data_IF_529202738195
#
_entry.id   IF_529202738195
#
_cell.length_a   1.000
_cell.length_b   1.000
_cell.length_c   1.000
_cell.angle_alpha   90.00
_cell.angle_beta   90.00
_cell.angle_gamma   90.00
#
_symmetry.space_group_name_H-M   'P 1'
#
loop_
_entity.id
_entity.type
_entity.pdbx_description
1 polymer ?
#
# COMPACT_ATOMS: atom_id res chain seq x y z
N UNK A 1 -9.95 18.88 1.24
CA UNK A 1 -8.54 19.35 0.29
C UNK A 1 -8.01 19.09 -0.98
N UNK A 2 -7.47 19.24 -1.63
CA UNK A 2 -6.78 18.60 -3.36
C UNK A 2 -5.51 19.39 -2.85
N UNK A 3 -4.39 18.07 -2.74
CA UNK A 3 -3.15 17.89 -2.36
C UNK A 3 -2.08 18.60 -3.44
N UNK A 4 -3.40 19.34 -4.15
CA UNK A 4 -2.23 20.53 -5.13
C UNK A 4 -1.97 19.94 -6.80
N UNK A 5 -1.84 20.59 -7.76
CA UNK A 5 -1.71 20.63 -9.05
C UNK A 5 -1.38 19.25 -9.35
N UNK A 6 -0.18 18.77 -8.46
CA UNK A 6 0.89 17.60 -9.44
C UNK A 6 0.08 16.00 -9.06
N UNK A 7 -1.10 15.87 -8.51
CA UNK A 7 -1.96 15.00 -8.04
C UNK A 7 -3.69 14.99 -8.24
N UNK A 8 -3.56 16.62 -8.11
CA UNK A 8 -5.24 16.85 -8.76
C UNK A 8 -5.53 18.09 -9.15
N UNK A 9 -6.61 18.59 -9.60
CA UNK A 9 -6.90 20.23 -9.86
C UNK A 9 -8.37 19.84 -9.13
N UNK A 10 -8.61 21.14 -8.36
CA UNK A 10 -10.03 21.52 -7.94
C UNK A 10 -11.12 21.61 -8.54
N UNK A 11 -12.01 21.28 -9.46
CA UNK A 11 -13.05 21.87 -10.10
C UNK A 11 -14.45 21.55 -9.13
N UNK A 12 -15.35 22.69 -9.11
CA UNK A 12 -16.13 22.99 -8.32
C UNK A 12 -16.52 22.21 -6.81
N UNK A 13 -15.90 22.32 -6.13
CA UNK A 13 -15.62 21.52 -4.86
C UNK A 13 -14.85 19.90 -5.37
N UNK A 14 -15.03 19.60 -5.90
CA UNK A 14 -14.90 18.30 -6.56
C UNK A 14 -13.19 18.50 -6.41
N UNK A 15 -11.91 17.34 -6.45
CA UNK A 15 -10.47 16.92 -6.46
C UNK A 15 -11.13 16.53 -7.92
N UNK A 16 -10.37 16.61 -9.11
CA UNK A 16 -10.65 16.00 -10.25
C UNK A 16 -8.95 15.24 -10.44
N UNK A 17 -8.81 14.03 -10.19
CA UNK A 17 -7.60 13.21 -9.92
C UNK A 17 -6.40 13.33 -11.47
N UNK A 18 -5.56 13.29 -11.21
CA UNK A 18 -4.35 13.27 -12.13
C UNK A 18 -4.22 11.49 -12.93
N UNK A 19 -3.87 11.07 -13.48
CA UNK A 19 -3.41 9.31 -13.90
C UNK A 19 -2.71 8.96 -13.03
N UNK A 20 -2.87 7.89 -12.50
CA UNK A 20 -2.29 7.28 -10.98
C UNK A 20 -2.31 7.65 -10.20
N UNK A 21 -3.60 8.44 -9.46
CA UNK A 21 -4.15 9.32 -8.71
C UNK A 21 -5.54 9.03 -8.18
N UNK A 22 -5.82 8.91 -7.17
CA UNK A 22 -7.56 8.30 -6.88
C UNK A 22 -7.78 8.71 -5.45
N UNK A 23 -9.05 8.98 -5.29
CA UNK A 23 -9.93 9.10 -3.44
C UNK A 23 -10.35 10.24 -4.08
N UNK A 24 -11.10 10.90 -2.88
CA UNK A 24 -11.65 11.94 -2.43
C UNK A 24 -10.81 13.48 -2.45
N UNK A 25 -9.66 13.20 -2.43
CA UNK A 25 -8.57 14.16 -2.43
C UNK A 25 -7.22 13.56 -3.03
N UNK A 26 -7.66 12.52 -4.28
CA UNK A 26 -6.14 12.58 -5.24
C UNK A 26 -4.89 12.20 -4.32
N UNK A 27 -4.96 11.69 -2.86
CA UNK A 27 -4.06 11.37 -2.25
C UNK A 27 -3.61 10.26 -2.63
N UNK A 28 -3.91 9.09 -2.91
CA UNK A 28 -4.05 7.80 -2.96
C UNK A 28 -3.27 7.69 -4.31
N UNK A 29 -2.26 6.33 -4.80
CA UNK A 29 -1.86 6.60 -5.55
C UNK A 29 -2.14 5.36 -6.19
N UNK A 30 -2.30 4.87 -7.14
CA UNK A 30 -2.88 3.72 -8.29
C UNK A 30 -2.01 3.36 -8.63
N UNK A 31 -0.70 3.09 -8.06
CA UNK A 31 0.20 2.51 -9.03
C UNK A 31 0.55 1.32 -7.20
N UNK A 32 0.79 0.05 -8.06
CA UNK A 32 1.14 -1.03 -7.49
C UNK A 32 2.28 -1.21 -7.12
N UNK A 33 3.48 -0.37 -7.53
CA UNK A 33 4.99 -0.54 -7.23
C UNK A 33 5.35 -0.38 -5.92
N UNK A 34 4.76 0.18 -5.35
CA UNK A 34 5.57 0.29 -3.91
C UNK A 34 4.53 -0.87 -3.25
N UNK A 35 3.94 -2.03 -3.44
CA UNK A 35 3.41 -2.86 -2.51
C UNK A 35 3.83 -4.14 -3.75
N UNK A 36 4.68 -4.33 -4.64
CA UNK A 36 5.10 -5.89 -5.12
C UNK A 36 6.54 -5.46 -5.47
N UNK A 37 6.66 -6.76 -4.65
CA UNK A 37 8.00 -6.97 -4.84
C UNK A 37 8.69 -8.59 -5.17
N UNK A 38 9.54 -8.95 -5.86
CA UNK A 38 9.73 -10.00 -7.01
C UNK A 38 8.56 -10.72 -7.41
N UNK A 39 7.64 -10.22 -7.89
CA UNK A 39 6.20 -10.72 -8.04
C UNK A 39 4.87 -10.84 -7.56
N UNK A 40 5.77 -10.73 -6.22
CA UNK A 40 4.30 -10.45 -4.90
C UNK A 40 4.08 -9.39 -4.17
N UNK A 41 2.67 -9.29 -4.47
CA UNK A 41 1.94 -7.99 -3.82
C UNK A 41 2.13 -8.62 -2.36
N UNK A 42 2.18 -7.68 -1.61
CA UNK A 42 2.57 -7.81 -0.12
C UNK A 42 2.77 -9.06 0.59
N UNK A 43 3.86 -9.27 -0.14
CA UNK A 43 4.65 -10.87 -0.13
C UNK A 43 3.12 -12.05 0.39
N UNK A 44 2.17 -11.37 -0.28
CA UNK A 44 0.93 -12.57 0.08
C UNK A 44 -0.08 -12.33 1.10
N UNK A 45 0.48 -11.16 2.04
CA UNK A 45 -0.16 -11.43 3.10
C UNK A 45 -0.54 -9.96 3.71
N UNK A 46 -1.51 -9.62 2.60
CA UNK A 46 -1.81 -8.34 2.71
C UNK A 46 -2.49 -7.69 1.50
N UNK A 47 -2.83 -6.78 1.56
CA UNK A 47 -3.53 -5.64 0.20
C UNK A 47 -2.86 -4.58 -0.16
N UNK A 48 -2.92 -4.12 -1.15
CA UNK A 48 -2.49 -3.17 -1.69
C UNK A 48 -3.41 -2.01 -1.26
N UNK A 49 -3.23 -1.13 -0.80
CA UNK A 49 -4.24 0.54 -0.42
C UNK A 49 -3.38 1.32 -0.60
N UNK A 50 -3.48 2.47 -1.77
CA UNK A 50 -2.90 3.50 -2.24
C UNK A 50 -1.39 3.42 -1.85
N UNK A 51 -0.91 2.47 -2.68
CA UNK A 51 0.58 2.35 -2.74
C UNK A 51 0.80 1.96 -1.81
N UNK A 52 0.53 1.72 -0.62
CA UNK A 52 1.33 0.75 0.64
C UNK A 52 0.15 -0.23 0.92
N UNK A 53 1.32 -1.16 1.38
CA UNK A 53 0.44 -2.72 1.67
C UNK A 53 -0.09 -2.88 3.29
N UNK A 54 -1.69 -3.32 3.08
CA UNK A 54 -1.74 -3.24 4.59
C UNK A 54 -2.26 -4.83 4.56
N UNK A 55 -1.20 -4.50 6.08
CA UNK A 55 -1.27 -6.20 6.41
C UNK A 55 -2.24 -7.29 6.95
N UNK A 56 -2.00 -8.48 6.92
CA UNK A 56 -2.80 -9.27 7.82
C UNK A 56 -2.33 -9.47 9.29
N UNK A 57 -3.37 -9.25 9.95
CA UNK A 57 -3.15 -9.54 11.77
C UNK A 57 -1.67 -10.57 11.57
N UNK A 58 -1.05 -10.39 12.41
CA UNK A 58 0.57 -10.80 12.51
C UNK A 58 1.54 -10.80 11.45
N UNK A 59 1.31 -9.92 10.78
CA UNK A 59 2.50 -9.28 9.30
C UNK A 59 2.43 -8.10 9.38
N UNK A 60 3.90 -7.50 9.89
CA UNK A 60 4.28 -6.24 9.47
C UNK A 60 5.38 -6.49 8.71
N UNK A 61 5.72 -5.29 8.43
CA UNK A 61 6.82 -4.22 7.29
C UNK A 61 6.28 -3.62 6.25
N UNK A 62 6.63 -3.10 5.17
CA UNK A 62 6.20 -2.14 4.04
C UNK A 62 5.57 -2.89 3.37
N UNK A 63 5.89 -4.45 2.94
CA UNK A 63 5.42 -5.61 2.21
C UNK A 63 4.79 -6.57 2.96
N UNK A 64 4.67 -6.62 4.62
CA UNK A 64 3.59 -7.38 5.14
C UNK A 64 4.55 -8.89 5.20
N UNK A 65 6.24 -8.65 4.77
CA UNK A 65 6.80 -9.96 4.72
C UNK A 65 7.57 -10.31 6.04
N UNK A 66 7.16 -10.00 6.82
CA UNK A 66 7.72 -10.14 8.57
C UNK A 66 6.53 -10.90 9.55
N UNK A 67 7.22 -11.57 10.31
CA UNK A 67 5.89 -12.20 10.88
C UNK A 67 6.34 -12.27 12.23
N UNK A 68 6.00 -11.23 13.46
CA UNK A 68 7.22 -11.63 14.74
C UNK A 68 6.45 -13.00 15.72
N UNK A 69 5.03 -13.04 15.59
CA UNK A 69 4.39 -14.13 15.86
C UNK A 69 4.16 -15.58 15.37
N UNK A 70 5.08 -15.63 14.51
CA UNK A 70 4.72 -16.74 13.59
C UNK A 70 6.17 -17.30 14.04
N UNK A 71 6.29 -18.12 14.86
CA UNK A 71 6.73 -19.72 15.26
C UNK A 71 7.21 -20.05 14.15
N UNK A 72 8.58 -20.29 13.28
CA UNK A 72 9.41 -20.98 12.18
C UNK A 72 9.62 -21.86 13.39
N UNK A 73 8.86 -23.42 12.69
CA UNK A 73 9.66 -24.42 13.31
C UNK A 73 10.98 -25.10 12.94
N UNK A 74 11.60 -24.36 12.12
CA UNK A 74 12.73 -24.25 11.97
C UNK A 74 13.87 -23.04 12.69
N UNK A 75 13.47 -22.29 13.56
CA UNK A 75 13.85 -21.68 14.64
C UNK A 75 14.32 -22.58 16.13
N UNK A 76 13.32 -23.06 16.46
CA UNK A 76 13.88 -24.41 17.41
C UNK A 76 15.12 -25.14 17.59
N UNK A 77 15.14 -25.88 16.14
CA UNK A 77 16.76 -25.97 15.62
C UNK A 77 17.77 -25.91 15.78
N UNK A 78 18.35 -24.20 16.58
CA UNK A 78 19.18 -24.14 17.03
C UNK A 78 19.84 -24.84 17.70
#
# INVERSE_FOLDING_TARGET
PCPGPQRGECVCGTCRCRDGFGGRGCGCPLGRGGCVRGGRECSGHGRCVCGTCRCQPGYVGPLCGHCPSCHDPCQRLR
#
